data_IF_930943460984
#
_entry.id   IF_930943460984
#
_cell.length_a   1.000
_cell.length_b   1.000
_cell.length_c   1.000
_cell.angle_alpha   90.00
_cell.angle_beta   90.00
_cell.angle_gamma   90.00
#
_symmetry.space_group_name_H-M   'P 1'
#
loop_
_entity.id
_entity.type
_entity.pdbx_description
1 polymer ?
#
# COMPACT_ATOMS: atom_id res chain seq x y z
N UNK A 1 9.04 14.04 4.34
CA UNK A 1 9.68 12.68 4.07
C UNK A 1 8.67 12.50 2.34
N UNK A 2 9.08 10.95 1.72
CA UNK A 2 8.61 10.53 0.35
C UNK A 2 8.85 8.94 0.72
N UNK A 3 7.86 8.02 0.31
CA UNK A 3 7.35 6.89 0.25
C UNK A 3 8.15 6.08 -1.16
N UNK A 4 8.89 6.71 -2.15
CA UNK A 4 9.32 6.02 -3.69
C UNK A 4 10.68 4.84 -2.80
N UNK A 5 10.37 3.69 -3.42
CA UNK A 5 11.39 2.86 -2.82
C UNK A 5 12.70 2.66 -3.93
N UNK A 6 12.16 2.44 -5.60
CA UNK A 6 13.08 1.91 -6.83
C UNK A 6 12.73 3.75 -7.49
N UNK A 7 11.49 3.85 -7.77
CA UNK A 7 11.35 4.88 -8.76
C UNK A 7 12.17 6.55 -8.51
N UNK A 8 13.30 6.48 -8.98
CA UNK A 8 14.17 7.58 -9.39
C UNK A 8 13.13 9.13 -9.85
N UNK A 9 11.87 8.73 -10.56
CA UNK A 9 11.29 9.75 -11.12
C UNK A 9 10.33 10.29 -9.87
N UNK A 10 9.94 9.57 -9.45
CA UNK A 10 8.92 10.20 -8.09
C UNK A 10 9.90 10.72 -7.27
N UNK A 11 10.73 9.78 -7.01
CA UNK A 11 12.09 10.87 -6.03
C UNK A 11 12.52 12.27 -6.46
N UNK A 12 12.99 12.33 -7.75
CA UNK A 12 13.85 13.46 -7.75
C UNK A 12 12.23 14.52 -8.21
N UNK A 13 11.20 13.95 -8.10
CA UNK A 13 10.11 15.52 -8.61
C UNK A 13 9.24 15.28 -7.13
N UNK A 14 9.77 15.09 -5.79
CA UNK A 14 9.43 15.50 -4.39
C UNK A 14 10.65 16.26 -4.64
N UNK A 15 12.12 15.46 -4.56
CA UNK A 15 13.33 16.74 -4.19
C UNK A 15 13.10 18.12 -5.04
N UNK A 16 12.74 17.98 -6.01
CA UNK A 16 12.54 19.18 -6.73
C UNK A 16 11.88 20.32 -6.13
N UNK A 17 10.22 19.95 -5.75
CA UNK A 17 9.90 20.49 -4.77
C UNK A 17 10.72 20.91 -3.51
N UNK A 18 11.21 19.96 -2.69
CA UNK A 18 11.62 20.75 -1.67
C UNK A 18 12.93 21.49 -1.29
N UNK A 19 13.41 21.84 -2.70
CA UNK A 19 14.48 22.36 -3.02
C UNK A 19 14.09 23.42 -3.44
N UNK A 20 13.04 23.87 -4.19
CA UNK A 20 12.21 25.40 -4.27
C UNK A 20 11.96 25.60 -2.87
N UNK A 21 11.85 25.09 -1.87
CA UNK A 21 10.85 25.41 -0.91
C UNK A 21 12.07 25.84 0.49
N UNK A 22 13.32 25.28 0.00
CA UNK A 22 14.85 25.24 1.34
C UNK A 22 14.44 23.87 1.93
N UNK A 23 13.65 23.01 1.78
CA UNK A 23 13.52 21.63 2.66
C UNK A 23 14.47 20.43 2.53
N UNK A 24 14.76 19.56 3.21
CA UNK A 24 15.25 18.53 2.83
C UNK A 24 14.46 17.32 2.47
N UNK A 25 15.11 16.51 1.54
CA UNK A 25 13.78 15.50 0.89
C UNK A 25 14.55 14.26 1.96
N UNK A 26 13.64 13.68 2.41
CA UNK A 26 13.99 12.09 2.65
C UNK A 26 13.37 11.08 2.61
N UNK A 27 14.14 10.14 1.62
CA UNK A 27 13.46 9.15 0.86
C UNK A 27 14.23 7.85 1.63
N UNK A 28 13.92 7.37 3.14
CA UNK A 28 14.35 6.29 3.74
C UNK A 28 14.29 5.00 2.77
N UNK A 29 13.24 4.79 2.10
CA UNK A 29 13.23 3.51 1.78
C UNK A 29 13.74 3.82 0.22
N UNK A 30 14.38 4.20 -0.41
CA UNK A 30 15.27 4.38 -1.24
C UNK A 30 16.47 3.25 -1.58
N UNK A 31 16.24 2.44 -2.72
CA UNK A 31 16.81 1.74 -2.73
C UNK A 31 17.68 0.46 -1.68
N UNK A 32 16.39 0.07 -0.77
CA UNK A 32 16.24 -1.05 -0.17
C UNK A 32 16.04 -2.05 -0.81
N UNK A 33 16.29 -3.37 -0.44
CA UNK A 33 15.94 -4.56 -0.53
C UNK A 33 14.64 -4.48 -0.71
N UNK A 34 14.09 -4.98 -1.30
CA UNK A 34 12.45 -4.97 -1.76
C UNK A 34 11.74 -6.12 -0.45
N UNK A 35 12.79 -7.37 -0.74
CA UNK A 35 12.08 -8.87 0.09
C UNK A 35 12.42 -8.26 1.36
N UNK A 36 13.50 -7.83 1.46
CA UNK A 36 13.57 -7.41 3.31
C UNK A 36 12.56 -6.60 3.81
N UNK A 37 12.87 -5.01 2.93
CA UNK A 37 11.65 -4.05 3.18
C UNK A 37 10.22 -4.53 3.05
N UNK A 38 9.41 -5.16 2.73
CA UNK A 38 7.84 -6.28 2.82
C UNK A 38 8.13 -6.94 3.94
N UNK A 39 9.31 -7.62 4.46
CA UNK A 39 9.26 -8.31 5.50
C UNK A 39 9.52 -7.82 6.76
N UNK A 40 10.21 -7.16 6.66
CA UNK A 40 10.19 -6.00 7.51
C UNK A 40 9.00 -5.15 7.80
N UNK A 41 8.04 -4.39 7.00
CA UNK A 41 6.99 -4.38 6.94
C UNK A 41 5.58 -5.09 7.94
N UNK A 42 5.83 -6.34 7.38
CA UNK A 42 5.04 -7.36 8.01
C UNK A 42 5.37 -7.44 9.58
N UNK A 43 6.72 -7.79 9.36
CA UNK A 43 7.23 -7.99 11.39
C UNK A 43 6.74 -6.64 11.91
N UNK A 44 6.88 -5.37 11.50
CA UNK A 44 6.66 -4.66 12.34
C UNK A 44 4.96 -4.61 12.26
N UNK A 45 4.07 -5.37 11.89
CA UNK A 45 2.78 -5.23 12.46
C UNK A 45 1.87 -4.82 11.39
N UNK A 46 2.56 -3.99 10.25
CA UNK A 46 1.24 -3.36 9.34
C UNK A 46 0.58 -4.57 8.30
N UNK A 47 -0.63 -4.31 8.51
CA UNK A 47 -1.92 -5.32 8.15
C UNK A 47 -1.99 -4.12 7.26
N UNK A 48 -1.60 -4.63 5.95
CA UNK A 48 -2.20 -3.73 4.38
C UNK A 48 -3.04 -5.28 3.47
N UNK A 49 -3.69 -4.99 2.91
CA UNK A 49 -4.38 -5.49 1.65
C UNK A 49 -4.28 -5.63 0.34
N UNK A 50 -4.21 -6.26 -0.99
CA UNK A 50 -4.32 -6.04 -2.07
C UNK A 50 -5.42 -5.24 -2.87
N UNK A 51 -5.26 -4.60 -3.07
CA UNK A 51 -6.84 -3.96 -3.37
C UNK A 51 -6.81 -3.50 -4.72
N UNK A 52 -5.81 -3.62 -5.21
CA UNK A 52 -5.50 -3.56 -6.91
C UNK A 52 -4.36 -4.65 -7.22
N UNK A 53 -4.77 -5.57 -8.91
CA UNK A 53 -3.68 -6.00 -8.81
C UNK A 53 -3.57 -6.18 -10.90
N UNK A 54 -2.00 -5.92 -11.04
CA UNK A 54 -2.19 -5.29 -12.49
C UNK A 54 -0.67 -5.86 -13.22
N UNK A 55 -0.74 -7.29 -12.64
CA UNK A 55 0.69 -7.67 -13.05
C UNK A 55 0.56 -9.61 -13.30
N UNK A 56 1.77 -10.37 -14.11
CA UNK A 56 1.48 -11.21 -14.70
C UNK A 56 1.47 -12.26 -13.26
N UNK A 57 0.87 -13.36 -13.14
CA UNK A 57 0.61 -14.43 -12.09
C UNK A 57 0.00 -13.41 -11.17
N UNK A 58 -0.41 -11.99 -10.67
CA UNK A 58 -1.35 -12.06 -10.02
C UNK A 58 -2.57 -11.90 -10.24
N UNK A 59 -3.97 -12.12 -9.68
CA UNK A 59 -5.49 -12.42 -9.97
C UNK A 59 -6.32 -11.87 -9.28
N UNK A 60 -7.39 -11.65 -9.78
CA UNK A 60 -8.58 -11.01 -9.01
C UNK A 60 -8.83 -11.99 -7.24
N UNK A 61 -8.29 -13.11 -7.66
CA UNK A 61 -8.71 -14.17 -5.97
C UNK A 61 -7.75 -13.51 -5.28
N UNK A 62 -6.63 -12.86 -5.37
CA UNK A 62 -5.52 -11.74 -4.48
C UNK A 62 -5.97 -10.94 -4.08
N UNK A 63 -6.91 -10.45 -4.64
CA UNK A 63 -7.41 -8.76 -3.93
C UNK A 63 -8.41 -9.61 -2.07
N UNK A 64 -7.52 -8.54 -1.42
CA UNK A 64 -8.31 -8.46 -0.18
C UNK A 64 -7.53 -9.65 0.58
N UNK A 65 -6.29 -10.23 -0.09
CA UNK A 65 -5.08 -10.86 0.36
C UNK A 65 -4.10 -10.22 1.08
N UNK A 66 -3.75 -9.95 2.52
CA UNK A 66 -2.68 -9.48 3.28
C UNK A 66 -1.18 -9.80 2.53
N UNK A 67 -0.20 -8.19 2.83
CA UNK A 67 0.87 -8.56 2.21
C UNK A 67 1.39 -9.51 2.62
N UNK A 68 1.04 -9.96 4.50
CA UNK A 68 1.82 -11.40 5.03
C UNK A 68 1.61 -12.93 3.98
N UNK A 69 -0.24 -12.87 3.69
CA UNK A 69 -0.40 -13.79 2.78
C UNK A 69 0.26 -13.75 1.82
N UNK A 70 0.38 -12.86 1.09
CA UNK A 70 1.17 -12.41 -0.65
C UNK A 70 2.59 -12.98 -0.55
N UNK A 71 3.23 -12.58 0.79
CA UNK A 71 4.74 -12.49 0.39
C UNK A 71 5.45 -13.58 -0.11
N UNK A 72 4.91 -14.75 0.33
CA UNK A 72 5.67 -16.05 -0.08
C UNK A 72 5.43 -16.39 -2.14
N UNK A 73 4.26 -15.93 -2.29
CA UNK A 73 3.82 -16.15 -3.72
C UNK A 73 4.44 -14.51 -4.60
N UNK A 74 4.69 -13.22 -4.41
CA UNK A 74 4.91 -12.36 -5.03
C UNK A 74 6.73 -12.59 -4.97
N UNK A 75 7.57 -12.97 -3.91
CA UNK A 75 9.24 -13.45 -3.92
C UNK A 75 9.37 -14.74 -5.28
N UNK A 76 8.43 -15.63 -5.10
CA UNK A 76 8.11 -16.48 -6.39
C UNK A 76 8.10 -15.83 -7.97
N UNK A 77 6.95 -14.62 -7.53
CA UNK A 77 6.64 -13.75 -8.86
C UNK A 77 7.82 -13.37 -9.24
N UNK A 78 8.46 -12.86 -8.22
CA UNK A 78 10.14 -11.67 -9.25
C UNK A 78 10.76 -12.58 -9.35
N UNK A 79 11.28 -14.22 -8.61
CA UNK A 79 11.86 -14.55 -9.13
C UNK A 79 12.08 -15.41 -10.74
N UNK A 80 10.68 -15.33 -11.31
CA UNK A 80 9.91 -15.81 -12.32
C UNK A 80 9.68 -15.07 -13.37
N UNK A 81 10.00 -13.84 -12.98
CA UNK A 81 8.99 -12.48 -14.12
C UNK A 81 9.45 -11.60 -13.71
N UNK A 82 10.59 -11.26 -12.60
CA UNK A 82 10.73 -10.31 -11.92
C UNK A 82 9.89 -8.87 -11.84
N UNK A 83 8.69 -9.80 -11.57
CA UNK A 83 7.64 -8.50 -10.47
C UNK A 83 8.34 -7.68 -9.16
N UNK A 84 8.04 -6.56 -9.22
CA UNK A 84 8.75 -6.12 -8.07
C UNK A 84 7.78 -6.65 -7.01
N UNK A 85 8.59 -6.90 -5.82
CA UNK A 85 8.09 -7.22 -4.65
C UNK A 85 7.20 -6.26 -3.66
N UNK A 86 7.34 -5.05 -3.77
CA UNK A 86 7.03 -3.84 -2.86
C UNK A 86 5.69 -3.19 -4.27
N UNK A 87 5.57 -3.78 -5.49
CA UNK A 87 4.58 -3.04 -5.71
C UNK A 87 4.97 -1.67 -6.69
N UNK A 88 6.25 -1.74 -6.89
CA UNK A 88 6.65 -0.32 -7.01
C UNK A 88 6.43 -0.19 -8.40
N UNK A 89 6.43 -1.09 -9.57
CA UNK A 89 6.42 -0.87 -10.90
C UNK A 89 4.93 -0.63 -11.03
N UNK A 90 4.14 -0.81 -10.28
CA UNK A 90 2.35 -0.65 -10.01
C UNK A 90 2.10 -2.33 -10.54
N UNK A 91 2.30 -2.93 -10.17
CA UNK A 91 2.21 -4.31 -10.28
C UNK A 91 0.88 -4.54 -9.13
N UNK A 92 0.81 -3.81 -8.16
CA UNK A 92 -0.46 -4.15 -7.43
C UNK A 92 -0.70 -2.62 -6.80
N UNK A 93 -1.51 -2.45 -5.93
CA UNK A 93 -2.24 -1.17 -4.72
C UNK A 93 -2.37 -1.89 -3.63
N UNK A 94 -2.06 -1.44 -2.57
CA UNK A 94 -2.57 -1.63 -0.96
C UNK A 94 -3.59 -0.93 -0.43
N UNK A 95 -3.72 -1.35 0.87
CA UNK A 95 -4.63 -0.62 1.73
C UNK A 95 -4.25 -1.27 3.09
N UNK A 96 -3.49 -0.59 3.86
CA UNK A 96 -3.52 -0.41 5.12
C UNK A 96 -4.67 -0.44 6.07
N UNK A 97 -4.73 -1.19 6.55
CA UNK A 97 -5.99 -1.44 7.65
C UNK A 97 -5.57 -1.06 9.19
N UNK A 98 -4.24 -1.58 9.54
CA UNK A 98 -3.67 -1.45 11.08
C UNK A 98 -2.46 -1.32 10.91
N UNK A 99 -1.91 -1.27 11.74
CA UNK A 99 -0.55 -1.08 12.40
C UNK A 99 0.16 -0.73 13.47
N UNK A 100 0.94 -1.34 14.37
CA UNK A 100 1.31 -1.63 15.89
C UNK A 100 1.13 0.31 16.38
N UNK A 101 1.53 1.11 15.73
CA UNK A 101 1.61 2.60 16.03
C UNK A 101 0.11 3.28 15.71
N UNK A 102 -0.99 2.60 14.83
CA UNK A 102 -2.20 3.69 14.87
C UNK A 102 -3.12 3.60 16.17
N UNK A 103 -2.80 5.12 16.42
CA UNK A 103 -3.66 5.50 17.48
C UNK A 103 -5.38 5.60 17.51
N UNK A 104 -5.77 4.83 15.97
CA UNK A 104 -7.16 5.17 15.83
C UNK A 104 -7.72 3.99 15.71
N UNK A 105 -8.96 3.51 15.29
CA UNK A 105 -9.43 2.66 15.73
C UNK A 105 -9.07 1.83 13.60
N UNK A 106 -9.09 0.91 13.62
CA UNK A 106 -8.85 -0.59 12.93
C UNK A 106 -9.57 -0.36 11.58
N UNK A 107 -9.01 -0.08 10.25
CA UNK A 107 -10.18 -0.06 9.36
C UNK A 107 -10.86 -1.05 8.70
N UNK A 108 -12.21 -1.69 8.57
CA UNK A 108 -12.82 -2.80 8.27
C UNK A 108 -13.66 -2.16 7.62
N UNK A 109 -13.37 -3.75 6.23
CA UNK A 109 -14.38 -3.41 4.89
C UNK A 109 -14.84 -4.43 5.19
N UNK A 110 -16.67 -3.86 4.89
CA UNK A 110 -17.67 -4.67 5.04
C UNK A 110 -18.24 -5.08 3.90
N UNK A 111 -17.75 -4.17 2.56
CA UNK A 111 -18.31 -4.96 1.22
C UNK A 111 -17.41 -5.81 0.65
N UNK A 112 -18.14 -7.14 0.59
CA UNK A 112 -17.10 -7.64 -0.40
C UNK A 112 -16.47 -6.96 -1.82
N UNK A 113 -15.41 -7.41 -2.21
CA UNK A 113 -14.44 -6.74 -3.33
C UNK A 113 -15.02 -7.00 -4.58
N UNK A 114 -15.75 -5.71 -5.13
CA UNK A 114 -16.75 -5.98 -6.64
C UNK A 114 -15.40 -5.59 -7.40
N UNK A 115 -15.09 -6.90 -7.94
CA UNK A 115 -14.63 -6.71 -9.57
C UNK A 115 -15.31 -6.02 -10.63
N UNK A 116 -14.64 -5.01 -10.65
CA UNK A 116 -15.37 -4.59 -11.85
C UNK A 116 -14.95 -4.40 -13.09
N UNK A 117 -15.71 -5.03 -14.30
CA UNK A 117 -14.93 -5.26 -15.72
C UNK A 117 -13.83 -4.28 -16.08
N UNK A 118 -12.79 -3.15 -15.41
CA UNK A 118 -11.88 -3.30 -15.89
C UNK A 118 -10.78 -4.15 -16.53
N UNK A 119 -9.84 -3.81 -17.50
CA UNK A 119 -8.90 -4.97 -17.74
C UNK A 119 -7.97 -5.28 -16.43
N UNK A 120 -8.12 -4.36 -15.32
CA UNK A 120 -7.23 -4.60 -13.82
C UNK A 120 -8.43 -4.67 -13.11
N UNK A 121 -8.19 -5.89 -12.20
CA UNK A 121 -9.03 -5.80 -11.24
C UNK A 121 -8.72 -4.93 -9.48
N UNK A 122 -9.87 -4.69 -9.25
CA UNK A 122 -9.47 -3.24 -8.29
C UNK A 122 -10.91 -3.46 -7.12
N UNK A 123 -10.89 -2.91 -5.87
CA UNK A 123 -11.73 -3.07 -5.08
C UNK A 123 -11.99 -1.77 -4.86
N UNK A 124 -13.11 -1.43 -5.00
CA UNK A 124 -13.53 -0.22 -4.60
C UNK A 124 -14.03 0.51 -3.08
N UNK A 125 -13.31 0.51 -2.67
CA UNK A 125 -13.63 1.58 -1.31
C UNK A 125 -14.52 2.34 -0.98
N UNK A 126 -15.69 1.90 -0.30
CA UNK A 126 -17.48 2.84 -0.21
C UNK A 126 -16.81 4.30 0.36
N UNK A 127 -17.66 5.09 -0.34
CA UNK A 127 -17.27 6.42 1.06
C UNK A 127 -17.38 6.92 1.94
N UNK A 128 -16.10 7.09 3.09
CA UNK A 128 -15.62 7.23 4.38
C UNK A 128 -16.10 8.49 4.95
N UNK A 129 -17.03 9.36 4.06
CA UNK A 129 -17.33 10.84 4.16
C UNK A 129 -18.52 10.49 5.85
N UNK A 130 -18.75 9.88 5.48
CA UNK A 130 -19.83 9.89 6.61
C UNK A 130 -19.88 9.00 8.09
N UNK A 131 -18.81 8.04 7.90
CA UNK A 131 -18.32 7.57 9.10
C UNK A 131 -16.53 8.03 9.67
N UNK A 132 -15.87 9.03 9.29
CA UNK A 132 -15.44 10.25 9.47
C UNK A 132 -16.44 11.51 10.59
N UNK A 133 -17.01 11.74 9.78
CA UNK A 133 -18.24 13.08 10.17
C UNK A 133 -18.82 12.07 11.99
N UNK A 134 -19.15 10.73 11.60
CA UNK A 134 -19.45 10.11 12.89
C UNK A 134 -18.20 9.97 13.86
N UNK A 135 -17.11 9.48 13.32
CA UNK A 135 -15.69 9.58 14.34
C UNK A 135 -15.52 10.78 15.19
N UNK A 136 -15.38 11.89 14.16
CA UNK A 136 -15.26 13.14 14.93
C UNK A 136 -16.03 13.53 15.91
N UNK A 137 -17.36 13.74 15.51
CA UNK A 137 -18.82 13.54 16.35
C UNK A 137 -18.37 12.97 17.72
N UNK A 138 -17.99 11.71 17.37
CA UNK A 138 -17.90 10.37 19.08
C UNK A 138 -16.30 11.26 20.06
N UNK A 139 -15.71 11.68 19.27
CA UNK A 139 -14.21 12.47 19.94
C UNK A 139 -14.42 13.51 20.66
N UNK A 140 -15.73 14.54 20.41
CA UNK A 140 -15.82 15.58 20.66
C UNK A 140 -16.13 15.75 22.70
N UNK A 141 -16.85 14.60 22.70
CA UNK A 141 -17.12 14.81 24.07
C UNK A 141 -16.17 13.69 25.33
N UNK A 142 -14.62 13.86 25.12
CA UNK A 142 -13.65 14.05 25.90
C UNK A 142 -13.22 15.07 26.20
#
# INVERSE_FOLDING_TARGET
SAGAILSNYQRVRVENVCNRLGLMSLAYLWRRDQKELLSEMISSGINAILIKVAAIGLKSTHLGKSIEEMYSHLCNLNEKYDVHICGEGGEYETLTLDFAYLRFKMLTLEDKPVSTIATTPIIKIPSWQDDIKEFMSATQGW
#
